data_IF_731690861190
#
_entry.id   IF_731690861190
#
_cell.length_a   1.000
_cell.length_b   1.000
_cell.length_c   1.000
_cell.angle_alpha   90.00
_cell.angle_beta   90.00
_cell.angle_gamma   90.00
#
_symmetry.space_group_name_H-M   'P 1'
#
loop_
_entity.id
_entity.type
_entity.pdbx_description
1 polymer ?
#
# COMPACT_ATOMS: atom_id res chain seq x y z
N UNK A 1 2.66 1.19 13.05
CA UNK A 1 2.02 1.79 12.30
C UNK A 1 0.97 1.87 12.77
N UNK A 2 -0.38 1.27 13.57
CA UNK A 2 -1.44 1.19 14.25
C UNK A 2 -1.78 2.52 15.07
N UNK A 3 -0.85 2.87 16.38
CA UNK A 3 -1.30 4.31 16.65
C UNK A 3 -0.87 5.32 16.44
N UNK A 4 -0.03 5.10 15.12
CA UNK A 4 -0.36 6.78 14.02
C UNK A 4 -1.64 7.15 13.72
N UNK A 5 -2.35 6.00 13.51
CA UNK A 5 -3.41 5.71 12.52
C UNK A 5 -4.38 6.43 13.62
N UNK A 6 -4.53 5.74 15.06
CA UNK A 6 -4.98 6.19 16.00
C UNK A 6 -5.20 7.56 16.54
N UNK A 7 -3.91 7.56 16.77
CA UNK A 7 -3.75 9.14 17.10
C UNK A 7 -4.04 10.30 15.96
N UNK A 8 -4.13 10.05 14.51
CA UNK A 8 -4.55 10.96 13.76
C UNK A 8 -6.19 10.80 13.06
N UNK A 9 -7.05 9.89 13.82
CA UNK A 9 -8.23 10.06 13.46
C UNK A 9 -8.51 8.95 12.06
N UNK A 10 -7.66 8.25 11.96
CA UNK A 10 -7.91 7.14 10.67
C UNK A 10 -8.44 6.26 11.31
N UNK A 11 -9.71 5.62 10.42
CA UNK A 11 -9.88 4.32 10.71
C UNK A 11 -8.90 3.06 9.91
N UNK A 12 -8.74 2.37 10.32
CA UNK A 12 -7.56 1.07 10.19
C UNK A 12 -8.26 -0.14 9.84
N UNK A 13 -7.30 -0.70 8.75
CA UNK A 13 -7.80 -1.93 8.34
C UNK A 13 -6.91 -2.78 8.05
N UNK A 14 -5.99 -3.75 8.95
CA UNK A 14 -5.02 -4.35 9.03
C UNK A 14 -5.14 -6.05 8.83
N UNK A 15 -4.24 -6.52 7.78
CA UNK A 15 -4.49 -8.03 7.64
C UNK A 15 -3.24 -8.39 7.58
N UNK A 16 -2.69 -9.24 7.84
CA UNK A 16 -1.07 -10.28 8.14
C UNK A 16 -1.35 -11.57 7.07
N UNK A 17 0.02 -11.83 7.05
CA UNK A 17 0.41 -12.87 6.05
C UNK A 17 -0.56 -13.69 5.02
N UNK A 18 -0.67 -12.52 4.32
CA UNK A 18 -1.43 -12.88 2.82
C UNK A 18 -0.46 -13.23 1.84
N UNK A 19 -1.17 -13.81 0.69
CA UNK A 19 -0.60 -14.43 -0.49
C UNK A 19 -0.76 -13.24 -1.34
N UNK A 20 0.02 -13.21 -2.69
CA UNK A 20 -0.03 -12.18 -3.37
C UNK A 20 -1.45 -11.95 -3.91
N UNK A 21 -1.96 -12.92 -4.13
CA UNK A 21 -3.11 -13.13 -4.89
C UNK A 21 -4.13 -11.93 -4.02
N UNK A 22 -4.07 -12.58 -2.34
CA UNK A 22 -4.76 -12.29 -1.32
C UNK A 22 -4.81 -10.94 -1.04
N UNK A 23 -3.47 -10.20 -0.94
CA UNK A 23 -2.41 -8.91 -1.07
C UNK A 23 -3.70 -7.93 -1.75
N UNK A 24 -3.67 -8.39 -3.61
CA UNK A 24 -4.13 -7.61 -4.46
C UNK A 24 -6.23 -7.73 -4.47
N UNK A 25 -6.25 -8.83 -3.98
CA UNK A 25 -7.55 -8.61 -3.28
C UNK A 25 -8.10 -7.73 -2.32
N UNK A 26 -7.42 -7.48 -1.10
CA UNK A 26 -7.48 -6.83 0.04
C UNK A 26 -7.70 -5.56 -0.43
N UNK A 27 -6.85 -5.05 -1.14
CA UNK A 27 -6.78 -3.64 -1.75
C UNK A 27 -7.63 -3.22 -2.61
N UNK A 28 -8.17 -4.49 -3.41
CA UNK A 28 -9.52 -3.95 -4.20
C UNK A 28 -10.37 -3.83 -3.00
N UNK A 29 -10.95 -4.43 -2.41
CA UNK A 29 -11.98 -4.58 -1.28
C UNK A 29 -11.99 -3.05 -0.03
N UNK A 30 -10.62 -2.62 0.02
CA UNK A 30 -10.29 -1.89 0.81
C UNK A 30 -10.77 -0.41 -0.06
N UNK A 31 -10.58 -0.39 -1.52
CA UNK A 31 -10.67 0.94 -2.49
C UNK A 31 -12.10 0.59 -2.66
N UNK A 32 -13.15 -0.48 -2.74
CA UNK A 32 -14.24 -0.59 -2.80
C UNK A 32 -14.90 0.04 -1.47
N UNK A 33 -14.92 -0.16 -0.47
CA UNK A 33 -15.20 0.30 0.71
C UNK A 33 -15.15 1.57 1.20
N UNK A 34 -13.88 2.56 0.71
CA UNK A 34 -13.80 3.98 -0.11
C UNK A 34 -15.10 4.22 -0.71
N UNK A 35 -14.89 3.46 -1.89
CA UNK A 35 -15.94 3.88 -2.95
C UNK A 35 -17.65 3.69 -2.13
N UNK A 36 -17.50 2.91 -1.70
CA UNK A 36 -19.09 2.69 -1.22
C UNK A 36 -19.38 3.32 0.18
N UNK A 37 -18.57 4.35 0.77
CA UNK A 37 -18.49 4.76 2.12
C UNK A 37 -19.34 6.25 2.21
N UNK A 38 -20.02 6.31 2.88
CA UNK A 38 -21.35 7.28 3.30
C UNK A 38 -20.91 8.92 3.12
N UNK A 39 -19.51 8.66 4.39
CA UNK A 39 -18.72 10.16 4.74
C UNK A 39 -17.84 10.67 3.47
N UNK A 40 -17.34 11.89 4.13
CA UNK A 40 -16.59 12.22 3.14
C UNK A 40 -14.95 11.67 3.72
N UNK A 41 -14.19 11.22 2.71
CA UNK A 41 -13.14 10.74 2.97
C UNK A 41 -11.97 11.98 2.63
N UNK A 42 -11.03 12.58 3.50
CA UNK A 42 -9.83 13.54 2.95
C UNK A 42 -8.80 13.25 2.89
N UNK A 43 -8.20 11.80 3.37
CA UNK A 43 -6.82 11.23 2.59
C UNK A 43 -6.95 10.13 2.46
N UNK A 44 -5.95 9.08 1.55
CA UNK A 44 -5.86 7.45 2.30
C UNK A 44 -4.37 7.08 2.77
N UNK A 45 -4.23 6.61 3.45
CA UNK A 45 -2.82 5.75 3.45
C UNK A 45 -2.81 4.36 3.44
N UNK A 46 -2.18 3.92 2.43
CA UNK A 46 -1.71 2.29 2.23
C UNK A 46 -0.58 2.11 2.68
N UNK A 47 -0.09 1.28 3.22
CA UNK A 47 0.93 0.91 3.98
C UNK A 47 1.24 -0.69 3.53
N UNK A 48 2.59 -0.86 3.02
CA UNK A 48 2.89 -2.41 2.90
C UNK A 48 4.11 -3.00 3.67
N UNK A 49 4.36 -4.22 4.46
CA UNK A 49 5.97 -4.47 4.74
C UNK A 49 5.63 -5.82 4.62
N UNK A 50 6.77 -5.87 3.62
CA UNK A 50 6.98 -7.44 2.87
C UNK A 50 8.61 -7.52 2.80
N UNK A 51 8.98 -8.83 2.37
CA UNK A 51 10.10 -8.89 1.46
C UNK A 51 9.54 -8.34 0.05
N UNK A 52 10.82 -7.41 -0.82
CA UNK A 52 10.71 -7.66 -1.97
C UNK A 52 11.61 -7.17 -2.91
N UNK A 53 11.24 -7.10 -3.88
CA UNK A 53 12.34 -6.78 -5.19
C UNK A 53 11.95 -5.53 -5.95
N UNK A 54 12.72 -4.92 -6.72
CA UNK A 54 12.42 -3.91 -7.78
C UNK A 54 11.13 -4.10 -8.20
N UNK A 55 10.06 -3.23 -7.89
CA UNK A 55 8.62 -2.48 -7.57
C UNK A 55 8.30 -3.80 -8.10
N UNK A 56 8.24 -4.66 -6.98
CA UNK A 56 7.18 -5.94 -6.13
C UNK A 56 7.45 -6.06 -4.72
N UNK A 57 6.19 -6.58 -4.25
CA UNK A 57 6.17 -6.93 -2.92
C UNK A 57 6.57 -8.39 -2.80
N UNK A 58 6.42 -9.39 -2.26
CA UNK A 58 6.32 -10.66 -2.25
C UNK A 58 5.40 -11.40 -1.31
N UNK A 59 4.66 -12.34 -1.70
CA UNK A 59 3.50 -12.60 -0.58
C UNK A 59 3.97 -13.67 0.46
N UNK A 60 3.03 -14.29 1.13
CA UNK A 60 3.90 -15.22 2.15
C UNK A 60 3.18 -16.92 1.36
N UNK A 61 3.34 -16.93 0.13
CA UNK A 61 3.60 -17.81 -0.97
C UNK A 61 4.41 -17.74 -1.88
N UNK A 62 5.26 -17.09 -1.31
CA UNK A 62 6.66 -16.28 -2.04
C UNK A 62 6.86 -16.09 -3.38
N UNK A 63 5.39 -15.49 -4.23
CA UNK A 63 4.60 -14.82 -5.15
C UNK A 63 5.27 -13.19 -4.93
N UNK A 64 5.10 -12.95 -6.30
CA UNK A 64 4.94 -11.22 -6.70
C UNK A 64 3.81 -10.80 -7.08
N UNK A 65 3.64 -8.98 -6.58
CA UNK A 65 2.57 -8.48 -6.41
C UNK A 65 3.54 -7.36 -6.89
N UNK A 66 2.61 -6.64 -8.46
CA UNK A 66 3.79 -4.75 -8.39
C UNK A 66 3.12 -4.36 -7.13
N UNK A 67 3.86 -3.50 -7.12
CA UNK A 67 3.85 -2.41 -6.51
C UNK A 67 2.73 -1.20 -7.16
N UNK A 68 2.61 -1.22 -8.64
CA UNK A 68 1.66 -0.83 -9.26
C UNK A 68 0.50 -1.71 -8.79
N UNK A 69 -0.12 -2.92 -8.88
CA UNK A 69 -1.54 -2.93 -8.67
C UNK A 69 -1.95 -3.05 -7.46
N UNK A 70 -1.02 -2.27 -6.31
CA UNK A 70 -1.63 -1.58 -4.61
C UNK A 70 -2.25 -0.31 -5.54
N UNK A 71 -1.12 0.64 -6.15
CA UNK A 71 -1.46 2.26 -6.41
C UNK A 71 -2.47 2.03 -7.26
N UNK A 72 -2.77 1.55 -8.36
CA UNK A 72 -3.64 1.47 -9.75
C UNK A 72 -4.82 1.73 -9.21
N UNK A 73 -5.57 0.94 -8.43
CA UNK A 73 -6.87 0.80 -7.97
C UNK A 73 -7.24 2.14 -7.31
N UNK A 74 -6.12 2.93 -6.42
CA UNK A 74 -6.84 3.97 -6.18
C UNK A 74 -6.75 5.12 -7.33
N UNK A 75 -6.29 5.25 -8.24
CA UNK A 75 -6.51 6.11 -9.46
C UNK A 75 -8.19 6.56 -9.61
N UNK A 76 -8.01 8.15 -9.86
CA UNK A 76 -9.25 9.26 -10.40
C UNK A 76 -10.80 8.23 -10.83
N UNK A 77 -10.16 6.80 -11.82
CA UNK A 77 -10.83 6.50 -12.27
C UNK A 77 -11.57 5.46 -11.63
N UNK A 78 -10.87 4.47 -11.11
CA UNK A 78 -11.48 3.66 -9.99
C UNK A 78 -11.37 3.90 -8.55
N UNK A 79 -10.98 5.11 -8.03
CA UNK A 79 -11.30 5.48 -7.08
C UNK A 79 -12.19 6.97 -6.56
N UNK A 80 -13.32 6.91 -7.01
CA UNK A 80 -13.80 8.63 -7.24
C UNK A 80 -14.04 9.59 -5.94
N UNK A 81 -13.82 8.58 -5.08
CA UNK A 81 -14.42 9.12 -3.64
C UNK A 81 -12.74 9.97 -3.43
N UNK A 82 -11.61 9.27 -3.90
CA UNK A 82 -10.26 10.03 -4.06
C UNK A 82 -10.12 10.97 -4.45
N UNK A 83 -10.32 11.01 -6.17
CA UNK A 83 -9.88 12.42 -7.10
C UNK A 83 -9.64 13.80 -6.62
N UNK A 84 -8.68 14.43 -6.58
CA UNK A 84 -8.18 15.35 -6.69
C UNK A 84 -7.67 15.53 -5.04
N UNK A 85 -7.64 14.40 -4.42
CA UNK A 85 -7.67 13.70 -2.84
C UNK A 85 -5.94 13.01 -2.87
N UNK A 86 -5.39 13.92 -1.35
CA UNK A 86 -4.03 12.80 -0.85
C UNK A 86 -4.07 11.41 -0.87
N UNK A 87 -3.57 10.90 -1.79
CA UNK A 87 -3.22 9.27 -1.30
C UNK A 87 -1.60 8.97 -1.40
N UNK A 88 -1.63 8.83 0.38
CA UNK A 88 0.09 8.12 0.21
C UNK A 88 0.00 6.68 0.37
N UNK A 89 1.13 6.00 -0.21
CA UNK A 89 1.72 4.57 -0.11
C UNK A 89 3.04 4.60 0.61
N UNK A 90 3.66 3.61 1.41
CA UNK A 90 4.49 3.45 2.51
C UNK A 90 4.37 2.28 1.94
N UNK A 91 5.65 1.52 0.99
CA UNK A 91 6.40 0.46 0.50
C UNK A 91 7.49 0.23 1.51
N UNK A 92 7.12 -0.34 2.51
CA UNK A 92 8.22 -1.19 3.02
C UNK A 92 8.82 -2.41 2.84
N UNK A 93 9.69 -2.26 1.53
CA UNK A 93 10.14 -3.58 1.42
C UNK A 93 11.72 -3.71 0.36
N UNK A 94 12.25 -4.21 0.29
CA UNK A 94 13.74 -4.73 -0.67
C UNK A 94 13.57 -4.13 -1.94
N UNK A 95 14.42 -3.40 -2.58
CA UNK A 95 14.37 -3.18 -4.11
C UNK A 95 15.17 -3.88 -4.39
N UNK A 96 15.93 -4.87 -4.24
CA UNK A 96 16.92 -5.65 -4.54
C UNK A 96 18.00 -5.70 -3.58
N UNK A 97 19.29 -6.67 -4.10
CA UNK A 97 19.87 -7.31 -2.83
C UNK A 97 21.33 -6.42 -2.60
N UNK A 98 21.48 -5.25 -3.49
CA UNK A 98 22.71 -4.40 -3.33
C UNK A 98 22.57 -3.28 -2.17
N UNK A 99 23.30 -3.47 -1.57
CA UNK A 99 23.80 -2.80 -0.26
C UNK A 99 24.34 -1.49 -0.76
N UNK A 100 23.70 -0.37 -0.78
CA UNK A 100 24.65 1.09 -0.85
C UNK A 100 25.75 1.07 0.01
N UNK A 101 27.00 0.43 -0.84
CA UNK A 101 28.55 1.13 0.56
C UNK A 101 28.58 2.11 -0.14
N UNK A 102 28.63 3.59 0.71
CA UNK A 102 28.88 4.95 1.07
C UNK A 102 30.32 5.02 0.76
N UNK A 103 30.55 4.91 -0.73
CA UNK A 103 31.73 5.43 -1.08
C UNK A 103 32.05 7.19 -0.84
N UNK A 104 32.90 7.14 -0.02
CA UNK A 104 33.30 8.89 1.03
C UNK A 104 33.37 9.62 -0.72
N UNK A 105 32.60 10.86 -0.78
CA UNK A 105 32.93 11.39 -2.00
C UNK A 105 34.48 11.76 -1.48
N UNK A 106 34.81 11.58 -3.06
CA UNK A 106 36.78 12.19 -2.57
C UNK A 106 36.18 13.93 -2.94
#
# INVERSE_FOLDING_TARGET
MKKFFEVFGFQDHSVLDKTAQEMKQEVINFRNSINSSRGTISCVFVVTSSHGHRDVIIGADKKKLAVKDIIEPFGDQLCPKMKGKPKVFIIDACRGSKFNTFLPRL
#
